data_IF_434670735279
#
_entry.id   IF_434670735279
#
_cell.length_a   1.000
_cell.length_b   1.000
_cell.length_c   1.000
_cell.angle_alpha   90.00
_cell.angle_beta   90.00
_cell.angle_gamma   90.00
#
_symmetry.space_group_name_H-M   'P 1'
#
loop_
_entity.id
_entity.type
_entity.pdbx_description
1 polymer ?
#
# COMPACT_ATOMS: atom_id res chain seq x y z
N UNK A 1 42.54 -0.47 17.04
CA UNK A 1 41.54 -0.82 17.11
C UNK A 1 40.53 -0.92 18.38
N UNK A 2 39.68 -0.28 17.79
CA UNK A 2 38.13 0.51 18.28
C UNK A 2 37.49 -0.65 18.22
N UNK A 3 36.76 -1.28 19.50
CA UNK A 3 35.33 -2.16 19.01
C UNK A 3 34.09 -1.09 19.48
N UNK A 4 32.93 -0.86 18.66
CA UNK A 4 32.06 0.20 18.69
C UNK A 4 30.84 -0.49 18.60
N UNK A 5 30.25 -0.01 19.89
CA UNK A 5 28.88 -1.26 20.36
C UNK A 5 27.87 0.27 19.76
N UNK A 6 26.81 -0.24 18.30
CA UNK A 6 26.04 0.63 17.82
C UNK A 6 24.39 -0.22 18.18
N UNK A 7 23.76 -0.05 18.99
CA UNK A 7 22.23 -0.35 18.99
C UNK A 7 21.25 0.97 17.45
N UNK A 8 20.65 -0.07 16.62
CA UNK A 8 20.29 0.74 15.30
C UNK A 8 18.87 1.63 16.21
N UNK A 9 18.51 2.18 15.34
CA UNK A 9 17.13 2.93 15.36
C UNK A 9 16.19 1.82 14.87
N UNK A 10 15.02 2.02 16.58
CA UNK A 10 13.96 0.93 15.65
C UNK A 10 13.46 0.80 14.96
N UNK A 11 13.31 -0.92 14.29
CA UNK A 11 12.60 -1.07 13.27
C UNK A 11 11.11 -1.51 13.44
N UNK A 12 10.07 -0.82 12.36
CA UNK A 12 8.87 -1.68 13.09
C UNK A 12 8.69 -2.58 11.85
N UNK A 13 8.34 -3.61 12.81
CA UNK A 13 8.12 -5.12 11.55
C UNK A 13 6.55 -5.07 12.09
N UNK A 14 5.78 -5.05 10.74
CA UNK A 14 4.08 -5.48 10.29
C UNK A 14 4.43 -6.49 9.73
N UNK A 15 3.92 -7.78 10.39
CA UNK A 15 3.55 -8.88 9.74
C UNK A 15 2.14 -9.14 9.14
N UNK A 16 1.90 -9.52 8.16
CA UNK A 16 0.76 -9.86 7.62
C UNK A 16 0.82 -11.33 7.30
N UNK A 17 -0.61 -11.88 8.01
CA UNK A 17 -0.71 -13.59 8.58
C UNK A 17 -1.46 -13.94 7.31
N UNK A 18 -1.46 -14.97 7.06
CA UNK A 18 -2.12 -16.00 6.16
C UNK A 18 -3.75 -15.76 6.28
N UNK A 19 -4.64 -15.94 7.65
CA UNK A 19 -5.49 -15.52 8.16
C UNK A 19 -6.41 -14.50 8.70
N UNK A 20 -5.58 -13.28 7.64
CA UNK A 20 -5.83 -11.89 7.37
C UNK A 20 -5.11 -10.77 8.76
N UNK A 21 -4.70 -11.43 9.70
CA UNK A 21 -4.50 -10.49 10.93
C UNK A 21 -3.44 -9.82 10.24
N UNK A 22 -2.89 -8.37 11.25
CA UNK A 22 -1.68 -8.31 10.65
C UNK A 22 -1.18 -7.64 12.32
N UNK A 23 -0.10 -7.89 12.32
CA UNK A 23 0.71 -7.56 13.43
C UNK A 23 2.16 -6.76 13.74
N UNK A 24 2.18 -5.77 14.52
CA UNK A 24 3.16 -4.68 14.56
C UNK A 24 3.81 -5.01 15.94
N UNK A 25 5.34 -4.97 15.62
CA UNK A 25 6.40 -5.01 16.59
C UNK A 25 7.63 -4.03 16.37
N UNK A 26 8.37 -3.70 17.77
CA UNK A 26 9.22 -2.82 17.49
C UNK A 26 10.60 -4.23 17.54
N UNK A 27 11.47 -3.99 16.66
CA UNK A 27 12.78 -4.80 16.92
C UNK A 27 13.99 -3.97 17.16
N UNK A 28 14.88 -4.53 17.92
CA UNK A 28 15.94 -3.75 18.50
C UNK A 28 17.43 -4.63 17.74
N UNK A 29 17.81 -4.40 17.00
CA UNK A 29 19.20 -4.85 16.59
C UNK A 29 20.75 -4.14 17.42
N UNK A 30 21.07 -4.77 18.26
CA UNK A 30 22.55 -4.65 18.90
C UNK A 30 23.77 -4.99 17.48
N UNK A 31 24.52 -4.32 17.40
CA UNK A 31 25.46 -4.43 16.36
C UNK A 31 26.63 -3.94 16.79
N UNK A 32 28.10 -5.49 17.12
CA UNK A 32 29.29 -5.14 17.48
C UNK A 32 29.80 -4.93 16.01
N UNK A 33 30.70 -3.96 15.93
CA UNK A 33 31.77 -3.26 14.64
C UNK A 33 32.89 -2.90 15.56
N UNK A 34 33.43 -3.42 14.40
CA UNK A 34 35.35 -3.51 14.43
C UNK A 34 35.72 -3.14 13.33
N UNK A 35 36.45 -1.91 13.96
CA UNK A 35 37.33 -0.96 12.46
C UNK A 35 36.27 -0.63 11.16
N UNK A 36 34.70 -0.78 11.80
CA UNK A 36 33.76 -0.59 10.97
C UNK A 36 33.20 -1.73 10.50
N UNK A 37 33.85 -2.91 10.33
CA UNK A 37 33.19 -4.07 10.01
C UNK A 37 32.10 -4.84 11.41
N UNK A 38 31.24 -5.20 11.08
CA UNK A 38 30.12 -6.05 11.95
C UNK A 38 30.96 -7.53 12.06
N UNK A 39 30.68 -7.42 13.40
CA UNK A 39 31.53 -8.90 13.96
C UNK A 39 30.24 -9.76 14.30
N UNK A 40 29.54 -9.32 15.00
CA UNK A 40 28.51 -9.74 15.43
C UNK A 40 27.12 -8.75 15.36
N UNK A 41 25.64 -9.42 15.30
CA UNK A 41 24.79 -8.73 15.64
C UNK A 41 23.69 -9.73 16.51
N UNK A 42 22.71 -9.42 17.20
CA UNK A 42 21.85 -9.93 17.86
C UNK A 42 20.69 -9.08 17.96
N UNK A 43 19.47 -9.99 17.65
CA UNK A 43 18.30 -9.33 16.95
C UNK A 43 17.55 -9.88 18.37
N UNK A 44 16.97 -8.47 19.28
CA UNK A 44 15.96 -8.69 20.87
C UNK A 44 14.58 -9.41 20.19
N UNK A 45 14.13 -9.89 20.99
CA UNK A 45 12.84 -10.28 20.86
C UNK A 45 12.14 -8.66 21.13
N UNK A 46 11.12 -9.39 19.51
CA UNK A 46 10.20 -7.75 19.43
C UNK A 46 9.06 -7.49 20.71
N UNK A 47 9.36 -6.11 21.11
CA UNK A 47 8.74 -5.54 21.85
C UNK A 47 7.18 -4.90 21.35
N UNK A 48 5.93 -5.44 21.97
CA UNK A 48 4.73 -5.14 21.30
C UNK A 48 4.43 -3.82 21.60
N UNK A 49 3.51 -2.97 20.34
CA UNK A 49 3.46 -1.49 20.56
C UNK A 49 2.45 -1.33 20.93
N UNK A 50 2.23 -1.16 22.45
CA UNK A 50 1.39 -1.14 23.73
C UNK A 50 0.16 0.08 23.36
N UNK A 51 0.88 1.46 22.92
CA UNK A 51 0.52 2.34 22.68
C UNK A 51 -0.10 3.37 21.47
N UNK A 52 -0.61 2.59 20.42
CA UNK A 52 -0.76 2.63 19.28
C UNK A 52 -1.41 1.22 18.85
N UNK A 53 -2.99 1.09 18.89
CA UNK A 53 -3.53 -0.12 18.28
C UNK A 53 -3.13 -0.13 16.68
N UNK A 54 -2.18 -0.08 15.84
CA UNK A 54 -1.71 -0.15 14.76
C UNK A 54 -2.23 -1.16 13.77
N UNK A 55 -2.72 -2.56 14.56
CA UNK A 55 -3.71 -3.18 14.16
C UNK A 55 -5.21 -2.49 13.10
N UNK A 56 -5.36 -1.79 14.32
CA UNK A 56 -7.06 -1.44 14.04
C UNK A 56 -6.87 -0.32 13.54
N UNK A 57 -6.00 0.45 13.80
CA UNK A 57 -5.37 1.76 12.35
C UNK A 57 -4.87 1.23 11.21
N UNK A 58 -4.64 0.06 10.94
CA UNK A 58 -4.03 -0.24 9.64
C UNK A 58 -5.24 -1.46 8.95
N UNK A 59 -6.23 -1.86 9.97
CA UNK A 59 -7.26 -2.06 9.50
C UNK A 59 -8.39 -1.84 8.96
N UNK A 60 -8.77 -0.17 9.60
CA UNK A 60 -9.56 0.62 8.98
C UNK A 60 -9.02 1.52 7.93
N UNK A 61 -7.38 1.46 7.55
CA UNK A 61 -6.88 2.27 6.39
C UNK A 61 -6.97 1.21 5.19
N UNK A 62 -7.28 -0.28 5.44
CA UNK A 62 -7.01 -1.11 4.54
C UNK A 62 -8.53 -1.11 4.09
N UNK A 63 -9.58 -0.93 4.87
CA UNK A 63 -11.14 -1.30 4.85
C UNK A 63 -11.75 0.34 4.16
N UNK A 64 -11.30 1.14 4.23
CA UNK A 64 -11.36 2.04 3.61
C UNK A 64 -10.66 2.55 2.22
N UNK A 65 -9.45 2.11 1.90
CA UNK A 65 -9.08 1.67 1.24
C UNK A 65 -9.48 0.64 -0.28
N UNK A 66 -9.90 -0.19 0.82
CA UNK A 66 -11.24 -1.68 -0.28
C UNK A 66 -12.52 -0.91 -0.52
N UNK A 67 -12.78 -0.11 0.35
CA UNK A 67 -13.61 1.08 -0.10
C UNK A 67 -13.61 1.84 -1.34
N UNK A 68 -13.05 2.98 -0.91
CA UNK A 68 -12.25 3.95 -2.46
C UNK A 68 -12.08 2.79 -4.14
N UNK A 69 -11.49 1.59 -3.59
CA UNK A 69 -11.31 0.94 -4.91
C UNK A 69 -12.62 0.43 -5.30
N UNK A 70 -13.54 -0.11 -4.79
CA UNK A 70 -14.97 -0.42 -5.14
C UNK A 70 -15.62 0.55 -6.06
N UNK A 71 -15.44 1.96 -5.23
CA UNK A 71 -16.20 3.12 -5.78
C UNK A 71 -15.83 3.38 -7.00
N UNK A 72 -14.36 3.96 -6.72
CA UNK A 72 -13.58 3.81 -8.21
C UNK A 72 -13.79 3.01 -9.27
N UNK A 73 -13.77 1.96 -8.75
CA UNK A 73 -14.21 0.17 -10.40
C UNK A 73 -15.22 1.18 -10.43
N UNK A 74 -17.05 0.98 -9.73
CA UNK A 74 -18.10 1.53 -10.38
C UNK A 74 -18.13 3.02 -11.11
N UNK A 75 -17.20 3.90 -10.79
CA UNK A 75 -17.03 5.67 -11.33
C UNK A 75 -16.53 4.67 -12.91
N UNK A 76 -15.94 3.73 -13.55
CA UNK A 76 -14.92 3.51 -14.12
C UNK A 76 -16.22 2.96 -15.67
N UNK A 77 -16.51 2.15 -14.95
CA UNK A 77 -17.61 1.22 -15.61
C UNK A 77 -18.75 1.84 -15.94
N UNK A 78 -19.67 2.94 -15.21
CA UNK A 78 -20.39 4.47 -15.57
C UNK A 78 -19.83 5.18 -16.57
N UNK A 79 -18.70 5.54 -16.24
CA UNK A 79 -18.06 6.61 -17.40
C UNK A 79 -17.72 5.50 -18.44
N UNK A 80 -17.45 4.27 -18.42
CA UNK A 80 -17.20 3.41 -19.99
C UNK A 80 -18.40 3.41 -20.90
N UNK A 81 -19.41 3.26 -19.85
CA UNK A 81 -21.17 3.37 -20.45
C UNK A 81 -21.70 4.39 -21.13
N UNK A 82 -21.22 5.56 -20.35
CA UNK A 82 -21.46 6.91 -21.35
C UNK A 82 -20.68 6.97 -22.20
N UNK A 83 -19.03 6.65 -22.18
CA UNK A 83 -18.31 7.27 -23.73
C UNK A 83 -19.02 5.99 -24.45
N UNK A 84 -19.55 4.98 -24.27
CA UNK A 84 -20.03 4.28 -25.22
C UNK A 84 -21.51 4.68 -26.22
N UNK A 85 -22.13 5.02 -24.83
CA UNK A 85 -23.24 5.49 -25.49
C UNK A 85 -22.96 6.78 -26.42
N UNK A 86 -22.35 7.98 -25.88
CA UNK A 86 -22.03 8.88 -26.57
C UNK A 86 -21.39 8.36 -28.12
N UNK A 87 -20.29 7.59 -27.87
CA UNK A 87 -19.52 7.15 -29.27
C UNK A 87 -20.88 6.34 -30.32
N UNK A 88 -22.09 5.82 -29.74
CA UNK A 88 -23.16 5.17 -30.64
C UNK A 88 -23.24 6.73 -31.32
N UNK A 89 -24.01 7.65 -29.94
CA UNK A 89 -24.60 8.93 -31.03
C UNK A 89 -24.20 9.74 -31.74
N UNK A 90 -22.68 9.68 -31.85
CA UNK A 90 -22.14 10.38 -32.68
C UNK A 90 -21.60 9.90 -34.15
N UNK A 91 -21.85 8.32 -33.86
CA UNK A 91 -21.38 7.43 -35.14
C UNK A 91 -23.41 8.14 -35.73
N UNK A 92 -24.20 7.59 -35.31
CA UNK A 92 -25.30 7.58 -35.60
C UNK A 92 -25.74 9.27 -36.37
N UNK A 93 -25.33 10.08 -35.69
CA UNK A 93 -25.31 11.55 -36.22
C UNK A 93 -24.22 11.80 -37.79
N UNK A 94 -23.06 11.15 -37.69
CA UNK A 94 -22.27 11.10 -39.18
C UNK A 94 -22.91 10.23 -39.59
N UNK A 95 -23.82 9.25 -39.51
CA UNK A 95 -23.95 8.47 -40.73
C UNK A 95 -25.68 9.25 -41.23
N UNK A 96 -26.30 10.20 -40.21
CA UNK A 96 -27.51 10.78 -40.61
C UNK A 96 -27.04 12.07 -41.65
N UNK A 97 -26.05 12.59 -41.20
CA UNK A 97 -25.15 13.51 -41.80
C UNK A 97 -25.54 13.57 -43.79
N UNK A 98 -26.05 13.75 -44.73
CA UNK A 98 -25.87 13.64 -45.77
C UNK A 98 -24.31 13.76 -46.74
N UNK A 99 -24.11 12.94 -47.04
CA UNK A 99 -22.69 13.35 -48.30
C UNK A 99 -23.14 15.00 -48.92
N UNK A 100 -22.60 15.92 -48.72
CA UNK A 100 -22.71 17.11 -49.40
C UNK A 100 -21.68 16.81 -50.28
N UNK A 101 -22.37 16.14 -51.64
CA UNK A 101 -21.71 15.94 -53.25
C UNK A 101 -21.24 17.35 -53.88
N UNK A 102 -19.76 17.99 -53.36
CA UNK A 102 -19.93 19.01 -54.44
C UNK A 102 -19.46 19.02 -55.48
#
# INVERSE_FOLDING_TARGET
MSITELTRPYETLIRHHADGTVTAHHQQIYVLSKDGIVIAENILDPVSLSQVDLTSALGAATTAALGQNADLKAQIETLQTQVDSLSNQNRALQDALPVVET
#
